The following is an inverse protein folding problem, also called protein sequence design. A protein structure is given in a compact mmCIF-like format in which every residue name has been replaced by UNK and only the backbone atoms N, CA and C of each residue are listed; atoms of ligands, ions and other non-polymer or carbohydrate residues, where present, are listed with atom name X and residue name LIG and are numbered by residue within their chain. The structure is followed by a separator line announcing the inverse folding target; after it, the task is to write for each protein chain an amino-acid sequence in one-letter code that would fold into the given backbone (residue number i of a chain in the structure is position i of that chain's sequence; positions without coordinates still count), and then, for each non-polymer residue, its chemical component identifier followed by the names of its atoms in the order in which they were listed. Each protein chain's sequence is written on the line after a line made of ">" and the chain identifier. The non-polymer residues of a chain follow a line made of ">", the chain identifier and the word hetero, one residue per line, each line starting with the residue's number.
data_IF_724509063108
#
_entry.id   IF_724509063108
#
_cell.length_a   1.000
_cell.length_b   1.000
_cell.length_c   1.000
_cell.angle_alpha   90.00
_cell.angle_beta   90.00
_cell.angle_gamma   90.00
#
_symmetry.space_group_name_H-M   'P 1'
#
loop_
_entity.id
_entity.type
_entity.pdbx_description
1 polymer ?
#
# COMPACT_ATOMS: atom_id res chain seq x y z
N UNK A 1 4.56 -34.65 11.62
CA UNK A 1 3.50 -35.60 11.48
C UNK A 1 4.13 -36.68 10.25
N UNK A 2 4.29 -37.88 10.89
CA UNK A 2 5.17 -38.75 9.65
C UNK A 2 3.71 -39.14 8.43
N UNK A 3 4.68 -39.58 7.61
CA UNK A 3 3.27 -39.56 5.92
C UNK A 3 4.17 -41.10 6.66
N UNK A 4 3.35 -41.76 7.04
CA UNK A 4 3.01 -43.46 6.06
C UNK A 4 2.64 -43.53 5.18
N UNK A 5 3.23 -43.68 3.81
CA UNK A 5 2.06 -44.23 2.60
C UNK A 5 1.76 -45.46 3.13
N UNK A 6 0.72 -45.96 2.87
CA UNK A 6 0.26 -47.58 2.79
C UNK A 6 -0.59 -47.47 1.04
N UNK A 7 0.30 -48.15 0.34
CA UNK A 7 -0.54 -48.63 -1.35
C UNK A 7 -1.71 -49.55 -0.67
N UNK A 8 -2.80 -48.69 -1.00
CA UNK A 8 -3.81 -49.53 -1.55
C UNK A 8 -4.15 -50.36 -2.65
N UNK A 9 -4.25 -51.81 -3.11
CA UNK A 9 -4.23 -52.52 -3.88
C UNK A 9 -5.40 -52.08 -4.94
N UNK A 10 -5.83 -51.45 -5.10
CA UNK A 10 -6.89 -50.91 -6.16
C UNK A 10 -6.92 -49.42 -6.64
N UNK A 11 -6.14 -49.36 -7.89
CA UNK A 11 -6.44 -48.31 -8.57
C UNK A 11 -7.39 -47.25 -8.88
N UNK A 12 -7.54 -46.66 -7.58
CA UNK A 12 -8.58 -45.81 -7.71
C UNK A 12 -7.38 -44.08 -7.52
N UNK A 13 -7.96 -43.15 -8.54
CA UNK A 13 -6.85 -42.04 -7.96
C UNK A 13 -7.78 -41.12 -6.54
N UNK A 14 -6.79 -40.60 -6.24
CA UNK A 14 -6.27 -39.94 -5.09
C UNK A 14 -7.15 -39.30 -5.13
N UNK A 15 -8.41 -38.95 -4.36
CA UNK A 15 -9.32 -37.94 -4.45
C UNK A 15 -8.55 -36.60 -3.18
N UNK A 16 -7.41 -36.04 -3.56
CA UNK A 16 -7.10 -34.95 -2.80
C UNK A 16 -7.89 -34.40 -2.33
N UNK A 17 -8.38 -34.23 -1.16
CA UNK A 17 -9.36 -33.70 -0.49
C UNK A 17 -8.72 -32.21 0.16
N UNK A 18 -8.08 -31.84 -0.52
CA UNK A 18 -7.82 -30.27 0.00
C UNK A 18 -8.94 -29.49 -0.04
N UNK A 19 -9.17 -29.29 1.62
CA UNK A 19 -9.74 -28.28 2.37
C UNK A 19 -8.79 -26.72 1.66
N UNK A 20 -9.98 -25.73 1.67
CA UNK A 20 -9.72 -24.37 0.87
C UNK A 20 -9.56 -23.68 2.65
N UNK A 21 -8.43 -23.86 3.70
CA UNK A 21 -8.02 -23.28 4.70
C UNK A 21 -7.95 -21.86 4.41
N UNK A 22 -8.12 -20.95 2.86
CA UNK A 22 -8.03 -19.74 2.77
C UNK A 22 -8.96 -19.04 3.69
N UNK A 23 -9.36 -19.59 3.96
CA UNK A 23 -10.96 -19.10 5.30
C UNK A 23 -10.63 -18.89 6.51
N UNK A 24 -9.26 -20.32 7.25
CA UNK A 24 -8.63 -20.10 8.41
C UNK A 24 -7.62 -19.51 8.32
N UNK A 25 -7.08 -18.90 7.15
CA UNK A 25 -5.95 -17.68 7.49
C UNK A 25 -6.64 -16.14 7.19
N UNK A 26 -7.67 -16.44 6.31
CA UNK A 26 -8.74 -14.62 6.53
C UNK A 26 -9.07 -14.46 7.91
N UNK A 27 -8.03 -13.55 8.62
CA UNK A 27 -8.54 -12.96 9.65
C UNK A 27 -9.87 -11.72 9.16
N UNK A 28 -10.43 -12.23 8.52
CA UNK A 28 -11.38 -10.76 8.15
C UNK A 28 -12.18 -10.75 9.29
N UNK A 29 -12.71 -12.02 9.39
CA UNK A 29 -13.08 -12.40 10.99
C UNK A 29 -13.16 -12.08 12.21
N UNK A 30 -11.84 -12.08 12.43
CA UNK A 30 -10.66 -12.28 13.63
C UNK A 30 -10.61 -10.37 14.01
N UNK A 31 -10.23 -9.82 12.75
CA UNK A 31 -9.91 -8.68 12.87
C UNK A 31 -11.60 -7.72 12.75
N UNK A 32 -12.35 -8.33 11.99
CA UNK A 32 -13.86 -7.80 12.83
C UNK A 32 -14.08 -8.08 14.38
N UNK A 33 -14.49 -8.98 14.76
CA UNK A 33 -14.34 -9.33 16.35
C UNK A 33 -13.63 -8.32 16.68
N UNK A 34 -11.81 -8.15 16.81
CA UNK A 34 -11.75 -7.40 17.28
C UNK A 34 -11.82 -6.19 17.03
N UNK A 35 -11.75 -5.80 16.09
CA UNK A 35 -12.47 -4.36 15.47
C UNK A 35 -13.47 -3.58 16.61
N UNK A 36 -15.27 -4.77 16.61
CA UNK A 36 -16.13 -4.50 17.14
C UNK A 36 -15.87 -4.72 19.31
N UNK A 37 -14.96 -5.42 19.53
CA UNK A 37 -14.27 -5.89 20.81
C UNK A 37 -13.52 -4.33 21.13
N UNK A 38 -12.84 -3.70 20.39
CA UNK A 38 -12.29 -2.12 20.83
C UNK A 38 -13.32 -1.41 20.65
N UNK A 39 -14.11 -1.70 19.77
CA UNK A 39 -15.62 -0.20 19.26
C UNK A 39 -15.85 -0.93 20.96
N UNK A 40 -16.26 -1.22 21.31
CA UNK A 40 -17.22 -1.67 22.63
C UNK A 40 -16.20 -1.23 23.75
N UNK A 41 -15.12 -1.43 23.73
CA UNK A 41 -14.49 -0.86 25.12
C UNK A 41 -14.57 0.77 25.07
N UNK A 42 -14.03 1.22 24.08
CA UNK A 42 -13.87 2.75 23.47
C UNK A 42 -15.66 3.26 23.62
N UNK A 43 -16.51 2.35 23.81
CA UNK A 43 -17.81 3.05 24.31
C UNK A 43 -17.99 2.72 25.48
N UNK A 44 -17.93 2.10 26.28
CA UNK A 44 -17.55 2.28 27.41
C UNK A 44 -16.77 2.93 28.19
N UNK A 45 -15.94 3.16 27.77
CA UNK A 45 -15.11 4.50 28.25
C UNK A 45 -15.67 6.19 27.76
N UNK A 46 -16.39 6.26 27.45
CA UNK A 46 -17.56 7.15 26.43
C UNK A 46 -16.22 8.06 25.90
N UNK A 47 -15.57 7.39 24.87
CA UNK A 47 -14.93 7.60 24.02
C UNK A 47 -15.89 7.48 22.94
N UNK A 48 -16.01 9.22 21.86
CA UNK A 48 -16.45 9.51 20.53
C UNK A 48 -15.22 9.02 19.56
N UNK A 49 -15.21 7.97 18.74
CA UNK A 49 -14.90 7.57 17.54
C UNK A 49 -15.82 8.32 16.34
N UNK A 50 -14.56 9.54 15.73
CA UNK A 50 -15.24 10.06 15.05
C UNK A 50 -14.81 9.10 13.33
N UNK A 51 -13.88 8.20 13.07
CA UNK A 51 -13.36 7.58 12.01
C UNK A 51 -12.51 6.15 12.13
N UNK A 52 -12.75 5.10 11.64
CA UNK A 52 -11.79 4.17 11.58
C UNK A 52 -11.09 3.93 10.61
N UNK A 53 -10.16 4.46 10.07
CA UNK A 53 -9.00 3.84 8.83
C UNK A 53 -8.48 2.83 9.24
N UNK A 54 -8.46 2.07 7.71
CA UNK A 54 -8.21 0.95 7.77
C UNK A 54 -7.36 0.55 5.98
N UNK A 55 -6.29 0.31 6.81
CA UNK A 55 -4.69 0.36 5.50
C UNK A 55 -5.03 -0.53 4.35
N UNK A 56 -6.44 -0.88 3.76
CA UNK A 56 -5.76 -1.51 2.63
C UNK A 56 -4.92 -0.45 1.46
N UNK A 57 -4.09 -0.29 1.72
CA UNK A 57 -3.26 0.27 0.23
C UNK A 57 -3.08 -0.54 -0.38
N UNK A 58 -3.83 0.11 -2.22
CA UNK A 58 -3.75 -0.37 -3.31
C UNK A 58 -2.43 -1.13 -3.41
N UNK A 59 -1.42 -0.48 -2.70
CA UNK A 59 0.31 -0.97 -2.91
C UNK A 59 0.36 -2.15 -2.85
N UNK A 60 -0.22 -2.39 -1.54
CA UNK A 60 -0.10 -3.78 -0.52
C UNK A 60 -0.42 -4.74 -1.43
N UNK A 61 -1.95 -4.70 -2.03
CA UNK A 61 -2.24 -5.72 -3.16
C UNK A 61 -1.80 -5.92 -3.87
N UNK A 62 -1.41 -4.47 -4.78
CA UNK A 62 -0.01 -5.05 -6.00
C UNK A 62 1.18 -6.05 -5.64
N UNK A 63 1.52 -5.19 -4.97
CA UNK A 63 2.86 -5.59 -4.45
C UNK A 63 2.72 -7.82 -3.52
N UNK A 64 1.59 -7.87 -3.19
CA UNK A 64 1.10 -8.95 -2.71
C UNK A 64 0.79 -10.09 -4.14
N UNK A 65 0.18 -9.48 -5.00
CA UNK A 65 0.19 -10.01 -6.77
C UNK A 65 1.05 -10.43 -7.29
N UNK A 66 1.99 -9.48 -7.53
CA UNK A 66 3.83 -9.92 -7.81
C UNK A 66 4.37 -11.27 -7.21
N UNK A 67 3.86 -11.48 -5.77
CA UNK A 67 4.21 -12.53 -5.04
C UNK A 67 3.84 -13.88 -5.62
N UNK A 68 2.85 -14.11 -6.05
CA UNK A 68 2.29 -14.86 -6.28
C UNK A 68 1.79 -15.06 -7.52
N UNK A 69 2.77 -14.15 -8.09
CA UNK A 69 2.49 -14.33 -9.90
C UNK A 69 3.08 -15.70 -10.96
N UNK A 70 4.03 -16.21 -10.10
CA UNK A 70 4.56 -17.57 -10.65
C UNK A 70 3.80 -18.31 -10.47
N UNK A 71 3.03 -18.19 -9.16
CA UNK A 71 1.84 -19.62 -8.72
C UNK A 71 0.41 -19.57 -9.42
N UNK A 72 0.38 -18.54 -9.80
CA UNK A 72 -0.86 -17.99 -11.08
C UNK A 72 -0.47 -18.46 -12.24
N UNK A 73 1.00 -18.30 -12.90
CA UNK A 73 0.98 -18.42 -14.01
C UNK A 73 1.44 -20.62 -14.20
N UNK A 74 1.43 -20.92 -13.30
CA UNK A 74 1.71 -22.14 -13.33
C UNK A 74 0.24 -22.61 -13.38
N UNK A 75 -1.03 -21.96 -11.99
CA UNK A 75 -2.02 -22.67 -12.21
C UNK A 75 -2.67 -22.39 -13.53
N UNK A 76 -2.64 -21.12 -14.51
CA UNK A 76 -3.11 -20.76 -15.64
C UNK A 76 -2.27 -22.26 -16.46
N UNK A 77 -1.39 -22.44 -16.81
CA UNK A 77 -1.43 -23.92 -17.82
C UNK A 77 -1.47 -25.24 -17.41
N UNK A 78 -1.90 -25.84 -15.86
CA UNK A 78 -2.64 -26.69 -15.41
C UNK A 78 -3.82 -26.64 -16.07
N UNK A 79 -4.82 -25.36 -15.44
CA UNK A 79 -6.29 -25.26 -15.90
C UNK A 79 -6.29 -24.49 -17.30
N UNK A 80 -5.83 -24.50 -18.54
CA UNK A 80 -5.79 -24.23 -19.91
C UNK A 80 -7.04 -24.03 -20.05
N UNK A 81 -7.82 -23.10 -20.57
CA UNK A 81 -9.29 -23.56 -21.32
C UNK A 81 -9.23 -23.92 -22.91
N UNK A 82 -10.19 -24.35 -23.52
CA UNK A 82 -10.26 -25.02 -24.66
C UNK A 82 -9.99 -24.08 -25.60
N UNK A 83 -9.74 -23.88 -27.08
CA UNK A 83 -9.81 -22.83 -27.99
C UNK A 83 -11.33 -22.84 -28.10
N UNK A 84 -12.01 -23.77 -28.11
CA UNK A 84 -13.73 -23.57 -28.30
C UNK A 84 -14.44 -24.29 -27.48
N UNK A 85 -15.39 -23.14 -26.71
CA UNK A 85 -16.20 -23.61 -25.25
C UNK A 85 -17.23 -24.25 -25.95
N UNK A 86 -17.50 -25.66 -25.70
CA UNK A 86 -17.96 -26.62 -25.64
C UNK A 86 -19.15 -26.84 -24.45
N UNK A 87 -20.32 -26.67 -24.99
CA UNK A 87 -21.43 -27.04 -23.21
C UNK A 87 -20.65 -28.18 -22.69
N UNK A 88 -20.51 -27.59 -21.51
CA UNK A 88 -19.45 -28.70 -20.28
C UNK A 88 -20.89 -29.78 -20.49
N UNK A 89 -19.87 -30.99 -20.78
CA UNK A 89 -20.50 -32.52 -20.33
C UNK A 89 -20.03 -33.19 -19.09
N UNK A 90 -21.08 -33.59 -18.16
CA UNK A 90 -20.85 -34.26 -16.83
C UNK A 90 -19.20 -34.91 -16.97
N UNK A 91 -18.21 -35.04 -16.51
CA UNK A 91 -16.93 -35.29 -16.36
C UNK A 91 -15.96 -34.58 -16.71
N UNK A 92 -15.51 -33.88 -17.11
CA UNK A 92 -14.56 -32.84 -17.90
C UNK A 92 -13.80 -32.39 -16.70
N UNK A 93 -12.43 -32.39 -17.13
CA UNK A 93 -11.47 -31.89 -16.20
C UNK A 93 -11.88 -30.10 -15.82
N UNK A 94 -12.00 -29.60 -14.89
CA UNK A 94 -12.07 -28.29 -14.54
C UNK A 94 -10.99 -27.02 -15.43
N UNK A 95 -11.80 -26.14 -15.92
CA UNK A 95 -10.92 -25.10 -16.72
C UNK A 95 -10.94 -23.81 -16.34
N UNK A 96 -10.04 -23.19 -16.28
CA UNK A 96 -10.03 -21.14 -15.57
C UNK A 96 -11.30 -20.91 -16.76
N UNK A 97 -11.73 -19.25 -16.44
CA UNK A 97 -12.54 -18.76 -17.39
C UNK A 97 -11.33 -18.24 -17.89
N UNK A 98 -12.35 -17.82 -19.42
CA UNK A 98 -10.94 -17.64 -20.54
C UNK A 98 -10.66 -16.27 -20.46
N UNK A 99 -11.60 -15.41 -19.85
CA UNK A 99 -11.13 -14.18 -19.06
C UNK A 99 -9.68 -14.15 -18.39
N UNK A 100 -10.18 -14.77 -17.51
CA UNK A 100 -8.70 -15.30 -16.31
C UNK A 100 -7.65 -15.20 -16.85
N UNK A 101 -8.12 -16.46 -17.52
CA UNK A 101 -6.72 -16.88 -17.83
C UNK A 101 -6.06 -16.34 -18.99
N UNK A 102 -6.40 -15.25 -19.38
CA UNK A 102 -5.96 -14.20 -20.39
C UNK A 102 -5.18 -13.30 -19.86
N UNK A 103 -5.44 -12.98 -18.73
CA UNK A 103 -4.96 -11.79 -17.49
C UNK A 103 -4.11 -12.34 -17.09
N UNK A 104 -4.11 -13.52 -16.50
CA UNK A 104 -2.41 -14.65 -15.84
C UNK A 104 -1.75 -14.52 -16.59
N UNK A 105 -1.71 -14.68 -17.88
CA UNK A 105 -1.18 -14.91 -19.16
C UNK A 105 -0.43 -13.88 -19.78
N UNK A 106 -0.99 -12.29 -19.36
CA UNK A 106 -0.58 -10.90 -20.25
C UNK A 106 0.87 -10.48 -19.32
N UNK A 107 1.15 -10.88 -20.52
CA UNK A 107 2.91 -9.56 -19.86
C UNK A 107 2.67 -8.48 -19.92
N UNK A 108 2.01 -7.66 -20.34
CA UNK A 108 1.68 -6.41 -19.95
C UNK A 108 0.85 -6.00 -19.21
N UNK A 109 0.06 -6.92 -18.83
CA UNK A 109 -0.73 -6.79 -17.36
C UNK A 109 0.13 -6.75 -16.36
N UNK A 110 0.99 -7.68 -16.00
CA UNK A 110 2.40 -7.47 -14.64
C UNK A 110 3.33 -6.91 -15.04
N UNK A 111 3.25 -6.56 -16.22
CA UNK A 111 4.36 -4.72 -16.53
C UNK A 111 4.19 -3.74 -15.57
N UNK A 112 2.32 -3.65 -15.81
CA UNK A 112 1.25 -2.28 -15.54
C UNK A 112 1.45 -2.40 -13.93
N UNK A 113 1.59 -4.00 -13.20
CA UNK A 113 1.43 -3.81 -11.81
C UNK A 113 2.58 -3.70 -11.31
N UNK A 114 4.13 -4.05 -12.10
CA UNK A 114 5.34 -4.00 -11.77
C UNK A 114 5.40 -2.11 -12.02
N UNK A 115 5.05 -1.46 -12.78
CA UNK A 115 4.83 -0.33 -12.61
C UNK A 115 4.11 0.40 -11.68
N UNK A 116 3.31 -0.02 -11.08
CA UNK A 116 1.84 0.36 -10.57
C UNK A 116 2.69 0.68 -8.97
N UNK A 117 3.54 -0.46 -8.38
CA UNK A 117 4.04 -0.62 -7.38
C UNK A 117 5.28 0.06 -6.96
N UNK A 118 6.17 -0.09 -8.40
CA UNK A 118 7.34 1.06 -8.06
C UNK A 118 6.84 2.30 -7.95
N UNK A 119 5.61 3.28 -8.30
CA UNK A 119 5.47 4.68 -8.16
C UNK A 119 4.88 4.51 -6.49
N UNK A 120 4.13 3.55 -6.00
CA UNK A 120 3.38 3.43 -4.82
C UNK A 120 4.14 2.65 -3.76
N UNK A 121 5.35 2.44 -3.63
CA UNK A 121 6.22 1.91 -2.95
C UNK A 121 6.63 2.98 -1.84
N UNK A 122 7.72 4.41 -2.65
CA UNK A 122 7.95 5.34 -1.71
C UNK A 122 6.77 5.90 -1.24
N UNK A 123 5.52 6.20 -1.49
CA UNK A 123 4.58 6.65 -0.97
C UNK A 123 4.11 5.66 0.20
N UNK A 124 3.99 4.46 0.10
CA UNK A 124 3.72 3.11 1.25
C UNK A 124 4.77 2.97 2.41
N UNK A 125 6.38 3.91 1.82
CA UNK A 125 6.61 3.61 3.16
C UNK A 125 6.78 4.58 3.70
N UNK A 126 6.36 5.99 3.14
CA UNK A 126 6.54 7.14 4.20
C UNK A 126 5.21 7.75 4.27
N UNK A 127 4.30 6.54 3.78
CA UNK A 127 3.02 6.58 4.94
C UNK A 127 3.13 5.99 6.38
N UNK A 128 3.42 4.55 6.08
CA UNK A 128 4.61 4.05 7.41
C UNK A 128 4.66 4.65 8.26
N UNK A 129 5.74 5.46 7.35
CA UNK A 129 6.91 6.34 8.74
C UNK A 129 5.92 7.32 9.17
N UNK A 130 4.90 8.00 8.89
CA UNK A 130 4.08 8.95 9.25
C UNK A 130 2.96 8.87 10.63
N UNK A 131 2.72 7.40 9.81
CA UNK A 131 1.36 6.63 10.79
C UNK A 131 2.21 6.15 12.30
N UNK A 132 3.17 6.14 12.28
CA UNK A 132 4.11 5.60 13.37
C UNK A 132 4.08 6.53 14.49
N UNK A 133 3.76 5.73 15.87
CA UNK A 133 3.93 6.46 16.82
C UNK A 133 4.42 7.84 17.37
N UNK A 134 6.22 7.82 16.90
CA UNK A 134 7.35 8.44 17.13
C UNK A 134 7.01 9.35 15.83
N UNK A 135 6.16 9.27 15.22
CA UNK A 135 6.16 10.47 14.01
C UNK A 135 6.38 12.11 14.75
N UNK A 136 7.17 12.38 13.89
CA UNK A 136 7.40 13.98 14.32
C UNK A 136 7.76 14.78 12.96
N UNK A 137 6.74 16.12 13.34
CA UNK A 137 6.11 16.79 12.74
C UNK A 137 7.09 17.06 11.22
N UNK A 138 8.51 17.37 11.47
CA UNK A 138 9.61 17.69 10.63
C UNK A 138 9.71 16.73 9.50
N UNK A 139 9.27 15.50 9.62
CA UNK A 139 8.98 14.03 8.78
C UNK A 139 7.90 14.10 7.60
N UNK A 140 7.06 15.07 8.33
CA UNK A 140 6.55 15.60 7.12
C UNK A 140 6.63 16.07 5.85
N UNK A 141 7.54 17.60 6.45
CA UNK A 141 8.47 18.39 5.53
C UNK A 141 9.60 17.39 4.56
N UNK A 142 10.08 16.63 5.51
CA UNK A 142 11.07 15.27 4.49
C UNK A 142 10.22 14.76 3.69
N UNK A 143 9.10 13.97 4.19
CA UNK A 143 8.40 13.04 3.49
C UNK A 143 8.28 13.95 2.35
N UNK A 144 7.27 15.11 2.25
CA UNK A 144 6.66 15.73 0.90
C UNK A 144 8.13 16.20 -0.10
N UNK A 145 9.27 16.50 0.85
CA UNK A 145 10.19 16.82 -0.40
C UNK A 145 10.70 15.90 -1.00
N UNK A 146 11.14 14.66 -0.15
CA UNK A 146 11.58 13.66 -0.78
C UNK A 146 10.23 12.97 -2.13
N UNK A 147 8.95 13.21 -1.86
CA UNK A 147 8.36 12.93 -3.03
C UNK A 147 8.73 13.58 -4.34
N UNK A 148 8.80 15.53 -3.80
CA UNK A 148 8.61 16.23 -4.96
C UNK A 148 9.97 15.46 -5.31
N UNK A 149 11.38 15.11 -5.18
CA UNK A 149 12.70 14.54 -5.67
C UNK A 149 12.44 13.38 -6.14
N UNK A 150 11.59 12.23 -6.22
CA UNK A 150 11.45 11.47 -6.94
C UNK A 150 11.02 11.35 -7.95
N UNK A 151 9.49 12.64 -7.98
CA UNK A 151 8.98 12.91 -9.11
C UNK A 151 9.90 13.48 -10.18
N UNK A 152 10.95 15.12 -9.28
CA UNK A 152 11.91 15.11 -10.71
C UNK A 152 12.50 14.79 -11.23
N UNK A 153 13.13 13.30 -10.82
CA UNK A 153 13.92 12.17 -11.30
C UNK A 153 13.43 11.32 -12.08
N UNK A 154 11.83 11.05 -11.67
CA UNK A 154 11.00 10.23 -12.79
C UNK A 154 11.05 10.64 -14.28
N UNK A 155 11.17 9.70 -15.10
CA UNK A 155 11.37 9.48 -16.45
C UNK A 155 10.30 9.95 -17.14
N UNK A 156 8.73 9.77 -17.04
CA UNK A 156 7.67 10.35 -17.36
C UNK A 156 7.44 11.78 -17.12
N UNK A 157 8.16 12.72 -17.56
CA UNK A 157 8.16 14.29 -17.32
C UNK A 157 6.42 14.65 -17.29
N UNK A 158 5.41 13.93 -17.75
CA UNK A 158 3.90 14.37 -17.95
C UNK A 158 3.55 14.11 -17.16
N UNK A 159 3.48 13.22 -16.44
CA UNK A 159 2.99 12.35 -15.08
C UNK A 159 3.76 13.10 -13.97
N UNK A 160 4.70 13.22 -13.92
CA UNK A 160 5.48 14.05 -12.83
C UNK A 160 5.27 15.26 -12.75
N UNK A 161 5.07 16.02 -13.49
CA UNK A 161 4.68 17.24 -13.60
C UNK A 161 2.89 17.59 -13.10
N UNK A 162 2.39 16.50 -13.69
CA UNK A 162 0.90 16.45 -13.16
C UNK A 162 0.69 16.31 -11.32
N UNK A 163 1.88 15.18 -10.92
CA UNK A 163 2.02 14.90 -9.69
C UNK A 163 2.21 15.92 -8.95
N UNK A 164 3.68 16.69 -9.05
CA UNK A 164 4.37 17.74 -8.26
C UNK A 164 3.10 19.06 -7.80
N UNK A 165 2.34 19.58 -8.99
CA UNK A 165 1.19 20.22 -9.33
C UNK A 165 0.24 19.66 -8.20
N UNK A 166 -0.28 18.50 -7.76
CA UNK A 166 -1.11 18.01 -7.30
C UNK A 166 -0.20 18.29 -5.38
N UNK A 167 1.10 17.71 -5.43
CA UNK A 167 1.45 18.08 -4.48
C UNK A 167 2.22 19.57 -3.82
N UNK A 168 2.55 20.14 -5.04
CA UNK A 168 2.24 21.57 -4.78
C UNK A 168 0.77 22.71 -4.57
N UNK A 169 -0.02 21.98 -4.96
CA UNK A 169 -1.45 22.20 -4.69
C UNK A 169 -2.34 21.55 -3.02
N UNK A 170 -1.53 20.31 -2.31
CA UNK A 170 -2.01 19.93 -1.22
C UNK A 170 -0.49 20.90 -0.18
N UNK A 171 0.26 21.19 -0.64
CA UNK A 171 1.48 22.40 0.32
C UNK A 171 0.74 23.78 0.51
N UNK A 172 0.08 24.36 -0.61
CA UNK A 172 -0.96 25.45 -0.25
C UNK A 172 -1.69 25.52 1.09
N UNK A 173 -2.33 24.58 0.51
CA UNK A 173 -3.22 24.27 2.13
C UNK A 173 -2.91 23.64 3.13
N UNK A 174 -1.82 23.39 3.51
CA UNK A 174 -1.27 22.60 5.01
C UNK A 174 -1.03 24.09 5.85
N UNK A 175 -1.16 23.79 6.84
CA UNK A 175 -0.29 25.11 7.80
C UNK A 175 1.31 25.11 7.50
N UNK A 176 2.09 25.60 6.33
CA UNK A 176 3.41 25.40 6.15
C UNK A 176 4.01 26.56 7.60
N UNK A 177 3.60 27.19 7.71
CA UNK A 177 4.59 28.25 9.29
C UNK A 177 4.86 26.99 10.22
N UNK A 178 4.19 26.29 10.74
CA UNK A 178 4.05 24.89 11.72
C UNK A 178 5.45 24.10 11.30
N UNK A 179 4.73 23.56 9.98
CA UNK A 179 5.59 22.69 9.52
C UNK A 179 7.42 23.26 8.91
N UNK A 180 7.49 24.08 9.04
CA UNK A 180 8.92 24.95 8.50
C UNK A 180 9.39 24.77 9.47
N UNK A 181 8.72 25.59 10.98
CA UNK A 181 9.08 25.77 12.42
C UNK A 181 10.21 24.64 12.89
N UNK A 182 8.82 23.14 12.50
CA UNK A 182 9.71 22.17 12.87
C UNK A 182 10.76 21.13 12.70
N UNK A 183 11.02 21.72 11.48
CA UNK A 183 11.72 21.69 10.48
C UNK A 183 12.94 22.19 10.85
N UNK A 184 13.29 23.60 10.95
CA UNK A 184 13.72 24.98 11.83
C UNK A 184 14.46 24.31 12.97
N UNK A 185 13.51 23.51 13.58
CA UNK A 185 13.84 23.51 15.24
C UNK A 185 14.89 21.83 15.44
N UNK A 186 14.74 21.47 13.95
CA UNK A 186 15.50 19.91 14.46
C UNK A 186 16.91 20.47 14.60
N UNK A 187 17.85 19.55 15.43
CA UNK A 187 18.80 19.91 15.77
C UNK A 187 19.97 19.49 14.95
N UNK A 188 19.66 19.03 13.57
CA UNK A 188 20.41 18.52 12.36
C UNK A 188 20.16 19.71 10.99
N UNK A 189 18.74 20.00 10.99
CA UNK A 189 18.70 20.61 10.13
C UNK A 189 18.59 22.20 9.66
N UNK A 190 18.25 22.89 10.96
CA UNK A 190 18.62 24.16 10.91
C UNK A 190 18.21 25.16 9.94
N UNK A 191 18.90 26.50 9.70
CA UNK A 191 18.51 26.56 8.51
C UNK A 191 19.15 26.39 7.11
N UNK A 192 20.51 25.46 7.38
CA UNK A 192 21.60 24.85 6.50
C UNK A 192 20.21 24.07 5.53
N UNK A 193 19.19 23.70 5.49
CA UNK A 193 18.50 22.58 4.44
C UNK A 193 17.61 23.84 4.03
N UNK A 194 17.08 25.18 4.28
CA UNK A 194 16.76 26.20 3.43
C UNK A 194 17.08 26.75 2.35
N UNK A 195 16.47 27.22 1.20
CA UNK A 195 17.42 27.70 0.31
C UNK A 195 17.08 29.28 0.45
N UNK A 196 18.64 29.76 0.87
CA UNK A 196 19.34 31.20 1.10
C UNK A 196 18.95 32.29 0.43
N UNK A 197 18.02 31.80 -0.96
CA UNK A 197 17.79 32.77 -1.95
C UNK A 197 16.77 33.21 -1.63
N UNK A 198 15.57 32.38 -1.17
CA UNK A 198 14.29 32.56 -0.79
C UNK A 198 13.84 33.88 0.48
N UNK A 199 13.77 35.41 -0.18
CA UNK A 199 13.72 36.51 1.13
C UNK A 199 12.90 35.87 2.00
N UNK A 200 11.49 35.03 1.93
CA UNK A 200 10.72 34.45 2.94
C UNK A 200 11.20 33.57 3.95
N UNK A 201 12.32 33.45 3.56
CA UNK A 201 13.08 32.25 4.75
C UNK A 201 13.85 32.70 5.59
N UNK A 202 13.63 33.51 6.78
CA UNK A 202 14.73 34.03 7.48
C UNK A 202 14.20 33.68 9.07
N UNK A 203 15.33 34.36 9.69
CA UNK A 203 14.69 33.93 11.08
C UNK A 203 14.14 35.16 11.92
N UNK A 204 13.71 36.11 10.86
CA UNK A 204 12.81 37.33 11.26
C UNK A 204 11.60 36.83 10.78
N UNK A 205 11.09 36.10 9.55
CA UNK A 205 9.95 35.60 9.44
C UNK A 205 9.47 34.66 10.50
N UNK A 206 10.24 33.52 10.91
CA UNK A 206 10.21 32.19 12.03
C UNK A 206 10.22 32.88 13.06
N UNK A 207 11.00 34.18 13.50
CA UNK A 207 10.30 34.41 15.07
C UNK A 207 9.10 34.88 15.25
N UNK A 208 8.42 35.72 14.09
CA UNK A 208 6.87 36.29 14.19
C UNK A 208 6.25 34.29 14.19
N UNK A 209 6.14 33.60 13.43
CA UNK A 209 5.84 32.21 13.75
C UNK A 209 6.02 31.47 15.25
N UNK A 210 7.00 31.83 15.67
CA UNK A 210 7.31 31.25 16.96
C UNK A 210 6.50 32.07 18.11
N UNK A 211 6.83 33.01 17.84
CA UNK A 211 5.74 34.08 19.11
C UNK A 211 4.01 33.73 18.80
N UNK A 212 3.13 33.17 17.35
CA UNK A 212 2.28 33.17 17.55
C UNK A 212 1.61 31.66 18.06
N UNK A 213 2.57 30.88 17.30
CA UNK A 213 2.67 29.47 17.74
C UNK A 213 2.72 28.99 19.32
N UNK A 214 3.44 29.76 19.94
CA UNK A 214 4.35 29.17 21.37
C UNK A 214 4.25 30.44 22.05
N UNK A 215 3.76 31.49 21.95
CA UNK A 215 3.58 32.92 22.62
C UNK A 215 5.17 33.01 23.18
N UNK A 216 6.12 32.48 22.55
CA UNK A 216 7.71 32.87 23.25
C UNK A 216 7.67 33.83 22.80
#
# INVERSE_FOLDING_TARGET
>A
MEIALKEDPVGKPYVWKAVDITSERENNAAVINKTEAILTELKNKEITVCAIVTDSASAYAAARLLKIQQELQILAINFKPPIVETRHQQGETPTLPREIFEIIDSSTFWDQITLINEILDPYCKLLNLLQCDKARLFQVVHSMNYLVQFWLNYSDDTLAKRIIGRLEKRWKDWEQPLLLLSYLLHPEYRMNQFNNTISSVNYSAFGKWLMYYYRA
#
